data_IF_522858719635
#
_entry.id   IF_522858719635
#
_cell.length_a   1.000
_cell.length_b   1.000
_cell.length_c   1.000
_cell.angle_alpha   90.00
_cell.angle_beta   90.00
_cell.angle_gamma   90.00
#
_symmetry.space_group_name_H-M   'P 1'
#
loop_
_entity.id
_entity.type
_entity.pdbx_description
1 polymer ?
#
# COMPACT_ATOMS: atom_id res chain seq x y z
N UNK A 1 34.01 24.57 8.49
CA UNK A 1 32.44 23.18 9.46
C UNK A 1 31.39 23.87 9.48
N UNK A 2 30.62 22.79 8.81
CA UNK A 2 29.87 22.61 8.12
C UNK A 2 28.77 22.06 9.36
N UNK A 3 27.76 22.73 9.72
CA UNK A 3 26.92 21.71 10.99
C UNK A 3 26.10 20.50 10.59
N UNK A 4 26.28 19.33 10.79
CA UNK A 4 25.49 18.24 10.94
C UNK A 4 24.40 18.35 11.75
N UNK A 5 23.21 18.82 11.36
CA UNK A 5 21.60 19.16 12.23
C UNK A 5 20.63 19.09 11.30
N UNK A 6 20.57 17.93 10.70
CA UNK A 6 19.15 17.87 9.90
C UNK A 6 18.50 16.73 9.37
N UNK A 7 19.00 15.75 9.57
CA UNK A 7 18.65 14.50 9.21
C UNK A 7 17.73 13.63 10.31
N UNK A 8 17.45 13.75 11.57
CA UNK A 8 16.89 13.24 12.67
C UNK A 8 15.65 13.31 12.28
N UNK A 9 14.75 14.50 11.72
CA UNK A 9 13.46 14.19 11.83
C UNK A 9 13.04 13.71 10.40
N UNK A 10 13.68 13.25 9.57
CA UNK A 10 13.04 12.77 8.15
C UNK A 10 12.96 11.53 8.64
N UNK A 11 13.05 10.54 9.22
CA UNK A 11 12.83 9.33 9.70
C UNK A 11 11.96 9.09 10.30
N UNK A 12 11.62 10.18 11.43
CA UNK A 12 10.33 9.95 12.16
C UNK A 12 9.12 9.64 11.25
N UNK A 13 8.98 10.30 10.36
CA UNK A 13 7.82 10.39 9.56
C UNK A 13 6.92 9.28 8.47
N UNK A 14 9.00 8.64 8.03
CA UNK A 14 8.06 7.15 7.39
C UNK A 14 7.93 6.30 8.08
N UNK A 15 8.49 6.23 8.96
CA UNK A 15 8.11 5.32 10.09
C UNK A 15 6.71 5.49 10.63
N UNK A 16 6.16 6.37 10.97
CA UNK A 16 5.17 7.04 11.50
C UNK A 16 3.61 6.75 10.44
N UNK A 17 3.92 7.45 9.17
CA UNK A 17 3.69 7.17 7.95
C UNK A 17 3.19 5.57 7.54
N UNK A 18 4.06 4.65 7.64
CA UNK A 18 3.98 2.90 7.43
C UNK A 18 3.00 2.30 8.35
N UNK A 19 3.00 2.65 9.68
CA UNK A 19 2.58 2.79 11.14
C UNK A 19 1.34 3.34 11.09
N UNK A 20 1.22 4.65 10.87
CA UNK A 20 -0.07 5.01 11.33
C UNK A 20 -1.45 4.91 10.21
N UNK A 21 -1.13 4.38 9.03
CA UNK A 21 -2.43 3.52 8.34
C UNK A 21 -2.94 2.37 8.42
N UNK A 22 -2.24 1.99 9.95
CA UNK A 22 -2.82 0.58 10.15
C UNK A 22 -4.07 0.83 11.22
N UNK A 23 -4.00 1.66 12.22
CA UNK A 23 -4.77 2.48 13.03
C UNK A 23 -5.99 3.36 13.44
N UNK A 24 -6.56 3.40 12.60
CA UNK A 24 -7.36 4.41 12.15
C UNK A 24 -8.46 4.49 12.16
N UNK A 25 -9.20 2.97 12.43
CA UNK A 25 -10.57 3.72 12.68
C UNK A 25 -11.32 3.05 13.98
N UNK A 26 -11.53 4.75 14.08
CA UNK A 26 -11.83 5.55 15.49
C UNK A 26 -13.67 5.39 14.83
N UNK A 27 -14.37 5.16 15.43
CA UNK A 27 -15.76 5.68 15.71
C UNK A 27 -16.33 6.79 15.51
N UNK A 28 -17.03 7.39 14.00
CA UNK A 28 -17.77 8.22 14.04
C UNK A 28 -18.82 7.84 14.12
N UNK A 29 -19.51 8.65 15.68
CA UNK A 29 -20.70 8.81 15.72
C UNK A 29 -21.63 9.54 14.83
N UNK A 30 -21.94 9.43 13.81
CA UNK A 30 -22.83 9.86 12.95
C UNK A 30 -24.23 10.63 13.30
N UNK A 31 -24.31 11.35 14.03
CA UNK A 31 -26.16 11.93 14.40
C UNK A 31 -26.81 11.90 12.81
N UNK A 32 -27.93 11.27 12.89
CA UNK A 32 -29.14 10.84 12.17
C UNK A 32 -29.37 12.24 11.12
N UNK A 33 -29.83 12.86 10.15
CA UNK A 33 -29.93 13.91 9.82
C UNK A 33 -31.05 13.39 8.34
N UNK A 34 -32.34 13.94 8.81
CA UNK A 34 -33.28 13.56 7.99
C UNK A 34 -33.08 13.91 6.70
N UNK A 35 -34.09 12.98 5.88
CA UNK A 35 -34.63 13.11 4.55
C UNK A 35 -35.06 14.13 4.00
N UNK A 36 -35.40 14.84 3.02
CA UNK A 36 -35.92 15.23 1.82
C UNK A 36 -36.12 14.90 0.53
N UNK A 37 -36.48 14.04 -0.07
CA UNK A 37 -36.34 13.65 -1.41
C UNK A 37 -37.51 14.84 -2.15
N UNK A 38 -36.83 15.40 -3.48
CA UNK A 38 -37.31 15.52 -4.77
C UNK A 38 -36.74 15.00 -5.43
N UNK A 39 -37.57 13.99 -6.54
CA UNK A 39 -36.99 13.15 -7.66
C UNK A 39 -37.05 14.28 -9.00
N UNK A 40 -35.86 14.60 -9.45
CA UNK A 40 -35.72 14.82 -10.50
C UNK A 40 -34.98 13.56 -11.80
N UNK A 41 -35.69 13.27 -12.59
CA UNK A 41 -35.31 12.61 -13.87
C UNK A 41 -34.60 13.09 -15.07
N UNK A 42 -33.36 12.68 -15.12
CA UNK A 42 -32.58 13.13 -16.88
C UNK A 42 -31.51 12.18 -16.82
N UNK A 43 -31.80 11.00 -17.59
CA UNK A 43 -30.65 10.29 -18.21
C UNK A 43 -30.17 10.54 -19.24
N UNK A 44 -29.24 11.17 -19.01
CA UNK A 44 -28.05 11.68 -19.94
C UNK A 44 -26.77 10.95 -20.27
N UNK A 45 -26.66 9.91 -21.30
CA UNK A 45 -25.81 9.57 -21.78
C UNK A 45 -24.37 10.31 -21.65
N UNK A 46 -23.89 9.57 -20.72
CA UNK A 46 -22.51 9.74 -20.57
C UNK A 46 -21.67 8.48 -21.24
N UNK A 47 -21.01 9.19 -22.25
CA UNK A 47 -20.01 8.33 -23.35
C UNK A 47 -19.32 8.73 -22.51
N UNK A 48 -18.29 7.77 -22.13
CA UNK A 48 -17.14 8.01 -20.63
C UNK A 48 -15.90 7.38 -21.65
N UNK A 49 -15.24 8.65 -22.20
CA UNK A 49 -14.15 8.39 -22.59
C UNK A 49 -13.03 7.88 -21.63
N UNK A 50 -12.28 6.81 -21.28
CA UNK A 50 -11.61 6.48 -20.84
C UNK A 50 -10.38 7.10 -20.81
N UNK A 51 -9.96 8.10 -19.91
CA UNK A 51 -8.90 8.87 -19.39
C UNK A 51 -7.52 7.59 -19.31
N UNK A 52 -6.44 7.93 -20.47
CA UNK A 52 -5.56 7.01 -20.36
C UNK A 52 -4.57 7.72 -19.32
N UNK A 53 -4.99 7.44 -17.94
CA UNK A 53 -3.87 7.98 -17.19
C UNK A 53 -2.34 7.52 -17.12
N UNK A 54 -1.23 8.10 -17.41
CA UNK A 54 -0.03 7.47 -17.60
C UNK A 54 0.16 6.72 -16.52
N UNK A 55 -0.01 5.04 -16.91
CA UNK A 55 0.33 4.53 -15.58
C UNK A 55 1.95 4.61 -15.78
N UNK A 56 2.20 4.90 -14.12
CA UNK A 56 3.17 5.05 -13.74
C UNK A 56 3.59 3.28 -13.27
N UNK A 57 3.51 2.40 -14.10
CA UNK A 57 4.44 1.28 -13.87
C UNK A 57 5.59 1.56 -14.91
N UNK A 58 6.16 2.28 -13.97
CA UNK A 58 7.75 2.22 -14.14
C UNK A 58 8.00 0.75 -13.98
N UNK A 59 8.62 0.15 -14.95
CA UNK A 59 8.81 -1.54 -15.04
C UNK A 59 9.58 -1.56 -14.20
N UNK A 60 9.73 -2.52 -12.53
CA UNK A 60 10.67 -2.35 -12.18
C UNK A 60 12.52 -2.98 -12.70
N UNK A 61 13.29 -2.13 -12.65
CA UNK A 61 14.73 -2.64 -13.67
C UNK A 61 14.66 -3.86 -13.47
N UNK A 62 14.85 -4.54 -14.13
CA UNK A 62 15.12 -6.18 -14.40
C UNK A 62 16.10 -6.39 -13.93
N UNK A 63 15.72 -6.91 -12.85
CA UNK A 63 17.11 -7.31 -12.21
C UNK A 63 18.37 -8.19 -12.63
N UNK A 64 19.13 -7.37 -13.77
CA UNK A 64 20.00 -7.78 -13.80
C UNK A 64 20.94 -9.06 -12.79
N UNK A 65 21.15 -10.23 -13.32
CA UNK A 65 21.87 -11.34 -12.43
C UNK A 65 23.25 -10.93 -11.99
N UNK A 66 22.77 -9.65 -11.33
CA UNK A 66 24.77 -9.02 -10.56
C UNK A 66 25.10 -9.80 -9.86
N UNK A 67 26.38 -10.03 -10.43
CA UNK A 67 27.69 -10.77 -9.19
C UNK A 67 26.80 -10.22 -7.21
N UNK A 68 27.59 -11.21 -6.96
CA UNK A 68 26.93 -11.40 -5.30
C UNK A 68 27.72 -9.72 -5.12
N UNK A 69 27.17 -9.26 -4.77
CA UNK A 69 27.55 -7.47 -4.19
C UNK A 69 27.87 -7.97 -2.96
N UNK A 70 29.32 -7.96 -2.54
CA UNK A 70 29.49 -8.11 -1.04
C UNK A 70 29.43 -7.47 -0.07
N UNK A 71 27.81 -7.65 0.47
CA UNK A 71 27.35 -6.59 1.50
C UNK A 71 28.15 -6.42 2.71
N UNK A 72 28.67 -5.57 3.24
CA UNK A 72 29.41 -5.45 4.31
C UNK A 72 28.43 -5.31 5.51
N UNK A 73 28.39 -6.52 6.20
CA UNK A 73 27.45 -6.81 7.35
C UNK A 73 27.56 -6.64 8.95
N UNK A 74 28.79 -6.05 8.91
CA UNK A 74 29.94 -5.33 10.40
C UNK A 74 28.93 -4.34 10.69
N UNK A 75 28.25 -3.26 10.19
CA UNK A 75 27.19 -2.46 10.84
C UNK A 75 26.10 -2.60 11.54
N UNK A 76 25.50 -4.60 11.26
CA UNK A 76 24.64 -5.04 11.88
C UNK A 76 24.59 -5.92 13.13
N UNK A 77 26.07 -6.03 13.31
CA UNK A 77 26.50 -7.33 14.53
C UNK A 77 26.26 -6.45 15.49
N UNK A 78 25.71 -6.96 16.56
CA UNK A 78 25.32 -6.47 18.10
C UNK A 78 24.26 -6.07 17.94
N UNK A 79 23.23 -5.65 17.13
CA UNK A 79 22.46 -4.32 17.21
C UNK A 79 21.28 -5.05 17.84
N UNK A 80 20.67 -4.51 18.69
CA UNK A 80 19.12 -4.99 19.19
C UNK A 80 18.40 -4.84 17.75
N UNK A 81 17.52 -5.51 18.20
CA UNK A 81 16.52 -6.27 16.88
C UNK A 81 15.34 -5.06 16.46
N UNK A 82 15.08 -4.22 17.58
CA UNK A 82 14.08 -2.79 17.34
C UNK A 82 15.38 -2.10 16.03
N UNK A 83 17.02 -1.84 16.24
CA UNK A 83 18.18 -0.68 16.40
C UNK A 83 18.40 -1.49 14.56
N UNK A 84 18.65 -3.16 14.70
CA UNK A 84 18.26 -3.51 13.61
C UNK A 84 17.48 -3.05 12.44
N UNK A 85 16.09 -3.07 12.68
CA UNK A 85 14.92 -2.87 11.64
C UNK A 85 15.25 -0.83 11.60
N UNK A 86 15.30 -0.87 12.10
CA UNK A 86 15.80 0.83 12.07
C UNK A 86 16.98 0.96 11.21
N UNK A 87 17.52 0.50 11.41
CA UNK A 87 19.10 0.45 10.58
C UNK A 87 18.89 -0.25 9.02
N UNK A 88 17.96 -0.92 8.82
CA UNK A 88 17.46 -1.85 8.00
C UNK A 88 16.64 -0.71 7.05
N UNK A 89 15.87 0.00 7.53
CA UNK A 89 14.88 0.78 7.33
C UNK A 89 15.94 1.81 6.44
N UNK A 90 16.31 2.43 7.30
CA UNK A 90 17.69 3.56 6.76
C UNK A 90 18.35 3.08 5.43
N UNK A 91 18.12 1.94 5.49
CA UNK A 91 19.57 1.71 4.62
C UNK A 91 18.59 1.46 3.02
N UNK A 92 17.57 1.35 3.14
CA UNK A 92 16.84 0.83 2.13
C UNK A 92 16.33 2.38 1.52
N UNK A 93 16.11 3.60 1.97
CA UNK A 93 15.73 5.19 1.32
C UNK A 93 16.73 5.71 0.71
N UNK A 94 18.21 4.89 1.29
CA UNK A 94 19.72 5.91 0.47
C UNK A 94 19.40 5.17 -1.21
N UNK A 95 19.95 6.75 -1.84
CA UNK A 95 19.83 6.58 -3.23
C UNK A 95 20.56 5.12 -3.83
N UNK A 96 21.53 4.84 -3.30
CA UNK A 96 22.65 3.20 -3.59
C UNK A 96 21.85 2.45 -2.04
N UNK A 97 20.62 2.76 -1.92
CA UNK A 97 20.10 1.37 -1.02
C UNK A 97 20.01 -0.01 -1.32
N UNK A 98 20.13 -0.86 -0.57
CA UNK A 98 19.87 -2.14 -0.24
C UNK A 98 18.93 -2.77 -0.66
N UNK A 99 17.77 -3.21 -1.49
CA UNK A 99 16.02 -3.57 -1.03
C UNK A 99 16.46 -4.55 -0.12
N UNK A 100 14.94 -3.98 1.43
CA UNK A 100 15.41 -4.40 2.42
C UNK A 100 14.92 -6.41 2.50
N UNK A 101 14.68 -7.00 1.57
CA UNK A 101 14.50 -8.25 1.35
C UNK A 101 15.76 -9.06 1.20
N UNK A 102 16.51 -8.25 0.18
CA UNK A 102 17.63 -8.12 -0.28
C UNK A 102 18.50 -8.51 1.39
N UNK A 103 18.92 -7.60 1.82
CA UNK A 103 19.69 -7.43 2.87
C UNK A 103 18.91 -8.02 4.12
N UNK A 104 18.24 -8.73 4.22
CA UNK A 104 17.46 -9.26 5.45
C UNK A 104 17.70 -10.79 5.13
N UNK A 105 17.90 -10.98 3.78
CA UNK A 105 18.60 -12.34 3.39
C UNK A 105 19.75 -12.78 3.57
N UNK A 106 20.60 -11.60 3.33
CA UNK A 106 21.70 -11.92 3.56
C UNK A 106 22.39 -11.43 5.31
N UNK A 107 21.42 -11.13 6.19
CA UNK A 107 21.84 -11.35 7.35
C UNK A 107 21.18 -12.57 7.74
N UNK A 108 20.78 -12.90 7.56
CA UNK A 108 19.79 -14.81 7.61
C UNK A 108 20.96 -15.62 7.07
N UNK A 109 21.39 -15.28 6.13
CA UNK A 109 22.64 -16.32 5.35
C UNK A 109 23.82 -16.45 6.24
N UNK A 110 24.50 -15.22 7.00
CA UNK A 110 25.57 -14.71 7.72
C UNK A 110 25.38 -15.05 9.20
N UNK A 111 23.78 -15.91 9.34
CA UNK A 111 23.30 -15.83 10.82
C UNK A 111 23.12 -14.82 12.02
N UNK A 112 23.31 -13.93 11.53
CA UNK A 112 22.80 -12.50 12.33
C UNK A 112 21.65 -12.66 13.00
N UNK A 113 20.80 -12.54 12.39
CA UNK A 113 19.52 -12.70 12.84
C UNK A 113 18.85 -14.31 12.49
N UNK A 114 18.09 -14.52 13.40
CA UNK A 114 16.95 -15.76 13.09
C UNK A 114 16.11 -15.69 12.37
N UNK A 115 15.85 -16.66 11.39
CA UNK A 115 14.68 -16.53 10.52
C UNK A 115 13.13 -16.37 11.15
N UNK A 116 12.47 -16.48 12.29
CA UNK A 116 11.18 -16.09 12.89
C UNK A 116 11.35 -15.46 14.49
N UNK A 117 12.75 -14.94 14.37
CA UNK A 117 13.27 -13.95 15.61
C UNK A 117 12.29 -12.57 15.20
N UNK A 118 12.02 -11.86 16.37
CA UNK A 118 10.71 -10.46 16.19
C UNK A 118 12.10 -9.66 16.12
N UNK A 119 11.96 -8.74 15.10
CA UNK A 119 12.64 -7.70 15.29
C UNK A 119 12.33 -6.39 15.57
N UNK A 120 11.07 -6.46 16.27
CA UNK A 120 10.46 -5.37 16.61
C UNK A 120 10.16 -5.72 18.23
N UNK A 121 9.71 -5.41 19.02
CA UNK A 121 9.18 -5.62 20.46
C UNK A 121 7.94 -5.72 20.31
N UNK A 122 7.07 -6.98 20.53
CA UNK A 122 5.80 -6.44 20.24
C UNK A 122 5.00 -6.09 21.45
N UNK A 123 4.04 -5.86 21.73
CA UNK A 123 2.88 -5.72 23.06
C UNK A 123 3.03 -6.79 23.62
N UNK A 124 3.59 -6.86 24.83
CA UNK A 124 3.75 -8.19 26.08
C UNK A 124 2.46 -9.11 25.96
N UNK A 125 1.92 -8.66 25.06
CA UNK A 125 0.51 -9.41 24.95
C UNK A 125 -0.05 -10.15 23.60
N UNK A 126 0.99 -11.19 23.74
CA UNK A 126 1.12 -12.16 22.45
C UNK A 126 0.99 -11.93 21.03
N UNK A 127 1.22 -10.75 21.13
CA UNK A 127 1.35 -10.06 19.35
C UNK A 127 2.17 -10.79 18.70
N UNK A 128 2.05 -11.21 17.47
CA UNK A 128 2.68 -11.99 16.60
C UNK A 128 4.04 -11.67 16.37
N UNK A 129 5.54 -11.90 16.07
CA UNK A 129 6.82 -11.86 15.93
C UNK A 129 6.59 -10.62 14.77
N UNK A 130 7.19 -9.87 14.71
CA UNK A 130 7.65 -8.88 13.34
C UNK A 130 9.27 -9.54 12.80
N UNK A 131 9.12 -10.94 11.93
CA UNK A 131 9.57 -11.44 11.65
C UNK A 131 10.38 -11.01 10.37
N UNK A 132 11.54 -11.09 9.89
CA UNK A 132 12.19 -10.82 8.75
C UNK A 132 11.24 -10.82 7.31
N UNK A 133 10.81 -11.90 7.51
CA UNK A 133 10.03 -12.05 6.42
C UNK A 133 8.88 -11.09 6.21
N UNK A 134 8.33 -10.87 7.24
CA UNK A 134 7.28 -10.06 8.04
C UNK A 134 7.61 -8.42 7.50
N UNK A 135 8.49 -8.35 7.78
CA UNK A 135 9.46 -6.97 7.74
C UNK A 135 9.69 -6.86 6.34
N UNK A 136 10.01 -7.63 5.62
CA UNK A 136 10.21 -7.48 3.93
C UNK A 136 9.67 -7.10 3.19
N UNK A 137 7.96 -7.57 3.71
CA UNK A 137 6.72 -7.67 3.27
C UNK A 137 5.98 -6.21 3.69
N UNK A 138 5.91 -5.71 4.58
CA UNK A 138 6.04 -4.10 4.89
C UNK A 138 6.98 -3.50 4.35
N UNK A 139 7.92 -3.72 4.47
CA UNK A 139 9.14 -2.20 4.21
C UNK A 139 9.43 -2.56 2.40
N UNK A 140 9.44 -3.26 1.50
CA UNK A 140 9.45 -3.80 0.50
C UNK A 140 8.43 -4.49 -0.16
N UNK A 141 7.92 -3.18 -0.83
CA UNK A 141 6.83 -3.52 -2.01
C UNK A 141 6.98 -4.25 -3.19
N UNK A 142 8.21 -4.38 -3.44
CA UNK A 142 9.03 -4.41 -4.84
C UNK A 142 9.80 -5.92 -4.10
N UNK A 143 9.52 -6.52 -3.42
CA UNK A 143 9.84 -7.88 -2.99
C UNK A 143 9.72 -8.94 -3.90
N UNK A 144 10.62 -9.69 -4.43
CA UNK A 144 10.44 -10.62 -6.29
C UNK A 144 9.91 -12.17 -5.11
N UNK A 145 9.16 -13.21 -6.35
CA UNK A 145 8.62 -14.62 -6.16
C UNK A 145 10.06 -14.90 -5.52
N UNK A 146 11.10 -14.88 -6.05
CA UNK A 146 12.43 -15.50 -5.73
C UNK A 146 13.05 -15.43 -4.00
N UNK A 147 13.08 -13.87 -4.11
CA UNK A 147 13.07 -13.54 -2.34
C UNK A 147 12.29 -14.20 -1.37
N UNK A 148 10.88 -13.91 -1.68
CA UNK A 148 9.90 -14.52 -0.72
C UNK A 148 10.25 -15.99 -0.77
N UNK A 149 10.50 -16.46 -2.07
CA UNK A 149 10.75 -18.08 -1.71
C UNK A 149 11.72 -18.38 -0.88
N UNK A 150 13.41 -17.36 -1.06
CA UNK A 150 14.37 -17.94 -0.35
C UNK A 150 14.33 -17.71 1.20
N UNK A 151 12.89 -16.80 1.20
CA UNK A 151 12.61 -16.75 3.02
C UNK A 151 12.22 -17.47 3.51
N UNK A 152 11.01 -18.80 2.79
CA UNK A 152 10.70 -19.41 2.85
C UNK A 152 11.83 -20.86 3.10
N UNK A 153 12.79 -21.01 1.90
CA UNK A 153 13.80 -21.71 2.38
C UNK A 153 14.58 -21.80 3.47
N UNK A 154 14.62 -20.68 3.84
CA UNK A 154 15.04 -20.39 5.25
C UNK A 154 14.33 -21.00 6.41
N UNK A 155 13.51 -21.81 5.89
CA UNK A 155 12.40 -21.78 6.73
C UNK A 155 11.07 -20.78 8.01
N UNK A 156 11.44 -19.54 7.46
CA UNK A 156 10.17 -18.46 7.81
C UNK A 156 8.86 -19.17 7.38
N UNK A 157 8.03 -18.59 8.51
CA UNK A 157 6.30 -19.42 7.94
C UNK A 157 6.23 -17.54 7.95
N UNK A 158 4.61 -17.69 7.29
CA UNK A 158 3.86 -16.66 7.38
C UNK A 158 2.48 -16.53 8.30
N UNK A 159 1.67 -15.84 8.30
CA UNK A 159 0.62 -15.85 9.21
C UNK A 159 -0.50 -15.94 8.44
N UNK A 160 -1.50 -15.96 8.70
CA UNK A 160 -3.19 -15.28 7.75
C UNK A 160 -3.49 -14.43 8.66
N UNK A 161 -3.62 -13.60 9.33
CA UNK A 161 -4.34 -12.72 10.13
C UNK A 161 -4.09 -11.39 9.15
N UNK A 162 -5.29 -10.86 9.78
CA UNK A 162 -5.26 -9.09 9.27
C UNK A 162 -4.28 -8.42 8.54
N UNK A 163 -2.95 -8.74 9.22
CA UNK A 163 -1.78 -7.46 9.48
C UNK A 163 -1.20 -8.01 8.13
N UNK A 164 -1.10 -9.48 8.05
CA UNK A 164 -0.18 -10.19 6.83
C UNK A 164 -1.06 -10.19 5.77
N UNK A 165 -2.24 -10.11 5.75
CA UNK A 165 -3.33 -10.03 4.42
C UNK A 165 -3.04 -8.58 3.89
N UNK A 166 -3.02 -7.76 4.50
CA UNK A 166 -2.90 -6.74 4.45
C UNK A 166 -1.20 -6.43 3.96
N UNK A 167 -0.18 -6.51 4.31
CA UNK A 167 0.84 -6.52 3.72
C UNK A 167 0.82 -7.52 2.27
N UNK A 168 0.44 -8.58 2.25
CA UNK A 168 0.37 -9.24 1.06
C UNK A 168 -0.75 -8.69 0.04
N UNK A 169 -1.83 -7.84 0.63
CA UNK A 169 -2.26 -6.78 -0.91
C UNK A 169 -1.29 -5.86 -1.14
N UNK A 170 -0.70 -5.41 -0.78
CA UNK A 170 0.29 -4.22 -1.15
C UNK A 170 1.56 -4.69 -1.97
N UNK A 171 2.04 -6.33 -1.90
CA UNK A 171 3.12 -6.30 -2.60
C UNK A 171 2.56 -5.65 -3.88
N UNK A 172 3.76 -5.25 -5.18
CA UNK A 172 3.59 -4.68 -6.52
C UNK A 172 3.76 -5.93 -7.33
N UNK A 173 4.47 -6.76 -6.99
CA UNK A 173 4.31 -8.20 -7.86
C UNK A 173 3.46 -9.38 -7.75
N UNK A 174 2.61 -9.71 -8.28
CA UNK A 174 1.58 -10.66 -8.67
C UNK A 174 2.25 -12.23 -8.35
N UNK A 175 3.35 -12.34 -9.20
CA UNK A 175 4.43 -13.36 -9.13
C UNK A 175 4.56 -13.85 -7.62
N UNK A 176 5.38 -12.94 -7.29
CA UNK A 176 5.38 -12.61 -5.49
C UNK A 176 4.22 -12.69 -4.42
N UNK A 177 3.38 -12.60 -4.85
CA UNK A 177 1.76 -12.80 -4.34
C UNK A 177 1.36 -14.35 -4.23
N UNK A 178 1.90 -14.61 -5.19
CA UNK A 178 1.44 -16.27 -5.32
C UNK A 178 2.28 -16.99 -4.85
N UNK A 179 3.78 -16.81 -4.63
CA UNK A 179 4.70 -17.48 -3.97
C UNK A 179 4.02 -17.51 -2.45
N UNK A 180 3.77 -16.44 -2.39
CA UNK A 180 3.11 -15.84 -0.82
C UNK A 180 2.26 -16.67 -0.31
N UNK A 181 1.19 -16.97 -0.91
CA UNK A 181 0.02 -17.64 -0.88
C UNK A 181 0.14 -18.89 -0.88
N UNK A 182 0.84 -19.66 -1.68
CA UNK A 182 0.35 -21.13 -1.83
C UNK A 182 1.67 -21.21 -0.67
N UNK A 183 3.06 -20.93 0.00
CA UNK A 183 3.93 -20.95 0.48
C UNK A 183 3.47 -20.72 2.08
N UNK A 184 2.63 -19.43 2.23
CA UNK A 184 1.94 -19.12 3.37
C UNK A 184 1.03 -19.68 4.41
N UNK A 185 0.09 -20.66 3.23
CA UNK A 185 -1.09 -21.21 3.81
C UNK A 185 -2.48 -20.40 3.67
N UNK A 186 -2.04 -19.62 2.92
CA UNK A 186 -3.08 -18.83 2.21
C UNK A 186 -4.40 -19.69 1.74
N UNK A 187 -5.21 -19.56 2.19
CA UNK A 187 -6.88 -20.97 1.99
C UNK A 187 -7.46 -19.60 1.30
N UNK A 188 -8.78 -20.28 0.18
CA UNK A 188 -9.81 -19.30 -0.39
C UNK A 188 -10.78 -18.35 0.95
N UNK A 189 -10.12 -18.85 2.03
CA UNK A 189 -11.40 -18.00 2.94
C UNK A 189 -10.53 -16.62 3.21
N UNK A 190 -9.32 -16.17 2.71
CA UNK A 190 -8.54 -15.57 2.52
C UNK A 190 -8.73 -14.56 1.55
N UNK A 191 -8.75 -15.13 0.45
CA UNK A 191 -8.61 -14.67 -0.77
C UNK A 191 -9.92 -13.04 -1.00
N UNK A 192 -10.96 -12.67 -0.47
CA UNK A 192 -11.30 -12.22 -0.79
C UNK A 192 -11.06 -11.07 0.34
N UNK A 193 -10.84 -11.13 0.99
CA UNK A 193 -10.04 -9.71 2.58
C UNK A 193 -8.79 -9.23 1.38
N UNK A 194 -8.16 -10.51 0.95
CA UNK A 194 -7.00 -10.32 0.41
C UNK A 194 -7.27 -9.09 -1.28
N UNK A 195 -8.11 -9.37 -1.66
CA UNK A 195 -9.22 -8.96 -3.23
C UNK A 195 -9.49 -7.47 -2.27
N UNK A 196 -9.98 -7.44 -1.08
CA UNK A 196 -10.79 -5.99 -1.00
C UNK A 196 -9.21 -5.52 -0.08
N UNK A 197 -8.53 -5.58 -0.05
CA UNK A 197 -6.94 -5.08 0.62
C UNK A 197 -6.63 -4.38 -0.45
N UNK A 198 -6.33 -5.33 -1.89
CA UNK A 198 -6.00 -5.06 -2.66
C UNK A 198 -6.55 -3.78 -3.52
N UNK A 199 -7.85 -3.89 -3.23
CA UNK A 199 -8.66 -2.83 -3.54
C UNK A 199 -8.61 -1.19 -3.12
N UNK A 200 -8.59 -1.26 -2.04
CA UNK A 200 -8.61 -0.51 -1.00
C UNK A 200 -7.05 0.29 -0.81
N UNK A 201 -5.86 -0.71 -1.43
CA UNK A 201 -4.50 -0.21 -0.94
C UNK A 201 -4.37 0.58 -2.49
N UNK A 202 -5.06 0.56 -3.51
CA UNK A 202 -4.75 1.09 -5.04
C UNK A 202 -4.34 0.67 -5.77
N UNK A 203 -3.86 -0.54 -5.12
CA UNK A 203 -3.07 -1.82 -5.66
C UNK A 203 -3.73 -2.68 -7.31
N UNK A 204 -4.10 -1.79 -8.37
CA UNK A 204 -4.56 -2.30 -9.64
C UNK A 204 -4.13 -3.78 -10.04
N UNK A 205 -2.83 -3.96 -10.15
CA UNK A 205 -1.74 -5.26 -10.78
C UNK A 205 -2.63 -6.56 -9.59
N UNK A 206 -2.37 -6.20 -8.57
CA UNK A 206 -2.60 -7.20 -7.56
C UNK A 206 -4.56 -7.57 -7.63
N UNK A 207 -5.21 -6.68 -7.91
CA UNK A 207 -6.74 -6.53 -7.69
C UNK A 207 -6.88 -7.10 -8.86
N UNK A 208 -6.60 -7.17 -10.20
CA UNK A 208 -6.73 -7.74 -11.73
C UNK A 208 -6.14 -8.99 -11.39
N UNK A 209 -5.29 -9.32 -10.97
CA UNK A 209 -4.38 -10.49 -10.71
C UNK A 209 -5.24 -11.63 -9.46
N UNK A 210 -5.46 -11.54 -8.40
CA UNK A 210 -6.73 -12.30 -8.14
C UNK A 210 -8.03 -12.10 -8.70
N UNK A 211 -8.71 -10.83 -9.60
CA UNK A 211 -9.57 -10.96 -10.43
C UNK A 211 -9.61 -12.33 -11.29
N UNK A 212 -8.75 -11.95 -11.98
CA UNK A 212 -8.29 -13.06 -12.94
C UNK A 212 -8.09 -14.31 -12.75
N UNK A 213 -8.02 -14.86 -11.73
CA UNK A 213 -7.67 -16.31 -11.25
C UNK A 213 -9.20 -16.36 -10.54
N UNK A 214 -10.11 -15.87 -10.51
CA UNK A 214 -11.41 -15.94 -9.68
C UNK A 214 -11.09 -15.85 -7.96
N UNK A 215 -10.15 -15.49 -7.49
CA UNK A 215 -9.75 -15.34 -6.07
C UNK A 215 -10.15 -14.08 -5.34
N UNK A 216 -11.53 -13.53 -5.96
CA UNK A 216 -12.20 -12.59 -5.25
C UNK A 216 -13.36 -12.24 -5.82
N UNK A 217 -14.10 -11.83 -5.60
CA UNK A 217 -15.03 -10.83 -6.36
C UNK A 217 -16.13 -9.74 -5.68
N UNK A 218 -16.91 -8.35 -6.67
CA UNK A 218 -17.44 -7.64 -6.02
C UNK A 218 -18.68 -8.26 -5.33
N UNK A 219 -19.29 -7.97 -4.86
CA UNK A 219 -20.99 -8.45 -4.60
C UNK A 219 -21.27 -6.99 -3.82
N UNK A 220 -23.19 -7.36 -3.32
CA UNK A 220 -23.68 -5.75 -3.06
C UNK A 220 -23.13 -5.49 -1.80
N UNK A 221 -23.37 -6.53 -0.81
CA UNK A 221 -22.52 -6.53 0.34
C UNK A 221 -21.21 -5.37 0.35
N UNK A 222 -19.82 -6.44 -0.25
CA UNK A 222 -18.99 -6.49 -0.08
C UNK A 222 -18.64 -4.30 -1.02
N UNK A 223 -19.39 -4.46 -1.86
CA UNK A 223 -19.54 -3.14 -2.89
C UNK A 223 -19.46 -1.81 -2.00
N UNK A 224 -20.70 -2.41 -0.91
CA UNK A 224 -21.38 -0.74 -0.34
C UNK A 224 -20.44 -0.92 1.10
N UNK A 225 -19.83 -1.83 1.22
CA UNK A 225 -18.68 -1.58 2.62
C UNK A 225 -17.51 -0.50 1.87
N UNK A 226 -17.07 -1.01 0.97
CA UNK A 226 -15.95 -0.32 0.34
C UNK A 226 -16.54 0.96 -0.63
N UNK A 227 -17.64 1.20 -0.31
CA UNK A 227 -18.43 2.32 -0.69
C UNK A 227 -18.19 3.32 0.21
N UNK A 228 -18.37 2.83 1.42
CA UNK A 228 -18.38 3.80 2.54
C UNK A 228 -16.87 4.27 2.94
N UNK A 229 -15.96 3.68 3.23
CA UNK A 229 -14.46 3.80 2.60
C UNK A 229 -13.51 4.56 2.10
N UNK A 230 -13.95 4.14 0.74
CA UNK A 230 -13.60 5.27 -0.02
C UNK A 230 -14.10 6.57 0.20
N UNK A 231 -15.29 6.60 0.00
CA UNK A 231 -16.37 7.75 0.25
C UNK A 231 -15.46 8.95 1.16
N UNK A 232 -15.34 8.41 2.81
CA UNK A 232 -14.40 8.79 3.88
C UNK A 232 -13.53 9.42 3.52
N UNK A 233 -12.42 8.20 2.81
CA UNK A 233 -11.18 8.82 2.20
C UNK A 233 -11.14 9.64 1.08
N UNK A 234 -11.69 10.08 0.15
CA UNK A 234 -11.83 10.74 -1.15
C UNK A 234 -12.36 11.94 -0.41
N UNK A 235 -13.57 11.78 0.66
CA UNK A 235 -13.61 13.05 0.79
C UNK A 235 -13.05 14.05 1.63
N UNK A 236 -12.27 13.59 2.62
CA UNK A 236 -11.19 13.47 3.34
C UNK A 236 -9.95 14.31 2.54
N UNK A 237 -9.38 13.76 1.21
CA UNK A 237 -8.42 14.42 -0.01
C UNK A 237 -8.97 15.36 -0.31
N UNK A 238 -10.36 15.44 -0.94
CA UNK A 238 -10.78 16.44 -1.33
C UNK A 238 -10.69 17.66 -0.34
N UNK A 239 -11.16 17.96 0.91
CA UNK A 239 -11.29 18.77 2.00
C UNK A 239 -9.71 19.17 2.10
N UNK A 240 -8.82 18.28 2.18
CA UNK A 240 -7.48 18.79 3.01
C UNK A 240 -6.33 19.16 1.93
N UNK A 241 -6.59 18.53 0.82
CA UNK A 241 -5.31 18.84 -0.18
C UNK A 241 -5.72 20.65 -1.09
N UNK A 242 -6.59 21.35 -0.71
CA UNK A 242 -6.74 22.48 -1.49
C UNK A 242 -6.05 23.75 -0.62
N UNK A 243 -5.97 23.14 0.88
CA UNK A 243 -5.22 23.77 1.62
C UNK A 243 -3.67 23.58 2.06
N UNK A 244 -3.00 22.46 1.47
CA UNK A 244 -1.77 21.75 1.24
C UNK A 244 -0.89 22.22 0.14
N UNK A 245 -1.77 22.93 -0.90
CA UNK A 245 -1.45 23.01 -2.03
C UNK A 245 -1.49 24.68 -2.46
N UNK A 246 -2.12 25.12 -1.54
CA UNK A 246 -1.95 26.91 -1.14
C UNK A 246 -0.66 27.13 -1.13
N UNK A 247 0.18 26.35 -0.56
CA UNK A 247 1.77 26.58 -0.05
C UNK A 247 2.63 26.62 -1.54
N UNK A 248 2.85 27.94 -1.55
CA UNK A 248 3.57 28.02 -3.31
C UNK A 248 4.88 27.07 -3.36
N UNK A 249 5.06 25.97 -3.19
CA UNK A 249 6.17 25.37 -3.49
C UNK A 249 6.27 23.63 -3.07
N UNK A 250 4.69 23.42 -3.54
CA UNK A 250 4.92 21.38 -3.44
C UNK A 250 6.13 21.06 -3.62
N UNK A 251 6.68 20.64 -2.91
CA UNK A 251 8.44 19.38 -2.87
C UNK A 251 7.79 18.53 -3.70
N UNK A 252 8.82 18.47 -4.57
CA UNK A 252 8.83 17.37 -5.47
C UNK A 252 8.37 16.03 -5.02
N UNK A 253 9.13 16.16 -3.85
CA UNK A 253 8.27 14.82 -3.37
C UNK A 253 6.80 14.61 -3.03
N UNK A 254 6.62 16.21 -2.39
CA UNK A 254 4.34 16.00 -2.18
C UNK A 254 4.11 15.59 -3.33
N UNK A 255 4.54 16.26 -4.33
CA UNK A 255 3.46 16.34 -5.48
C UNK A 255 3.47 14.78 -6.20
N UNK A 256 4.41 14.07 -6.13
CA UNK A 256 4.55 12.96 -6.05
C UNK A 256 3.94 12.43 -5.49
N UNK A 257 3.70 11.80 -4.17
CA UNK A 257 2.44 11.44 -3.17
C UNK A 257 1.64 11.13 -3.81
N UNK A 258 0.94 13.18 -3.81
CA UNK A 258 -0.40 13.15 -4.03
C UNK A 258 -0.91 12.73 -5.55
N UNK A 259 0.18 12.87 -6.59
CA UNK A 259 -0.07 12.32 -7.86
C UNK A 259 -0.38 10.46 -7.35
N UNK A 260 0.21 10.28 -6.79
CA UNK A 260 0.24 8.20 -6.48
C UNK A 260 -0.92 7.90 -5.69
N UNK A 261 -1.00 9.25 -4.94
CA UNK A 261 -2.50 8.90 -3.78
C UNK A 261 -3.45 9.08 -4.77
N UNK A 262 -3.94 9.89 -5.62
CA UNK A 262 -4.74 10.59 -6.95
C UNK A 262 -5.28 9.61 -8.05
N UNK A 263 -4.01 8.58 -8.41
CA UNK A 263 -4.06 7.82 -8.86
C UNK A 263 -4.74 6.37 -8.25
N UNK A 264 -4.49 5.89 -7.02
CA UNK A 264 -5.39 4.79 -6.13
C UNK A 264 -6.82 5.65 -6.10
N UNK A 265 -6.83 6.44 -5.66
CA UNK A 265 -8.44 7.36 -5.42
C UNK A 265 -8.85 6.80 -6.73
N UNK A 266 -8.95 7.30 -7.87
CA UNK A 266 -9.35 7.14 -8.83
C UNK A 266 -9.41 5.72 -9.57
N UNK A 267 -8.78 4.65 -9.14
CA UNK A 267 -8.48 3.52 -9.48
C UNK A 267 -9.65 2.74 -8.66
N UNK A 268 -10.29 3.29 -7.11
CA UNK A 268 -10.88 3.06 -6.39
C UNK A 268 -12.55 3.21 -6.98
N UNK A 269 -12.41 4.81 -7.15
CA UNK A 269 -13.47 4.96 -7.55
C UNK A 269 -14.12 4.22 -9.24
N UNK A 270 -13.35 4.36 -9.77
CA UNK A 270 -13.54 3.19 -10.93
C UNK A 270 -14.11 2.01 -11.10
N UNK A 271 -13.63 1.28 -10.07
CA UNK A 271 -13.78 0.16 -9.60
C UNK A 271 -14.95 -0.52 -9.06
N UNK A 272 -15.41 0.52 -7.94
CA UNK A 272 -16.59 1.00 -7.44
C UNK A 272 -17.52 1.21 -8.44
N UNK A 273 -18.03 1.98 -9.42
CA UNK A 273 -18.81 2.44 -10.40
C UNK A 273 -18.69 1.40 -11.62
N UNK A 274 -17.68 0.59 -12.12
CA UNK A 274 -18.14 -0.44 -12.74
C UNK A 274 -18.45 -1.47 -12.07
N UNK A 275 -18.43 -1.81 -10.85
CA UNK A 275 -18.90 -2.59 -10.49
C UNK A 275 -20.69 -3.04 -10.56
N UNK A 276 -21.14 -2.30 -10.78
CA UNK A 276 -23.01 -2.22 -11.06
C UNK A 276 -23.63 -2.59 -10.10
N UNK A 277 -22.92 -3.00 -8.98
CA UNK A 277 -23.85 -2.83 -7.38
C UNK A 277 -24.22 -1.35 -6.92
N UNK A 278 -23.84 -0.43 -7.23
CA UNK A 278 -24.16 1.07 -6.15
C UNK A 278 -25.46 1.43 -6.94
N UNK A 279 -26.44 2.18 -6.07
CA UNK A 279 -27.68 2.45 -6.48
C UNK A 279 -27.19 3.79 -7.32
N UNK A 280 -27.91 4.40 -8.06
CA UNK A 280 -27.62 5.23 -8.94
C UNK A 280 -27.66 6.41 -8.55
N UNK A 281 -27.85 6.75 -7.15
CA UNK A 281 -27.62 8.25 -6.43
C UNK A 281 -26.57 7.92 -6.00
N UNK A 282 -25.48 6.63 -5.26
CA UNK A 282 -24.42 6.52 -5.72
C UNK A 282 -23.26 6.59 -5.79
N UNK A 283 -23.59 5.71 -7.14
CA UNK A 283 -22.75 5.82 -8.68
C UNK A 283 -22.92 7.75 -8.92
N UNK A 284 -23.68 8.02 -8.91
CA UNK A 284 -23.61 9.66 -9.76
C UNK A 284 -22.94 10.58 -8.08
N UNK A 285 -22.84 9.97 -7.31
CA UNK A 285 -22.09 10.99 -6.42
C UNK A 285 -20.49 10.15 -6.68
N UNK A 286 -20.10 9.20 -7.10
CA UNK A 286 -18.88 9.07 -6.84
C UNK A 286 -18.15 9.42 -8.34
N UNK A 287 -19.46 9.68 -9.30
CA UNK A 287 -18.51 9.74 -10.80
C UNK A 287 -18.54 11.52 -10.53
N UNK A 288 -19.01 11.92 -9.72
CA UNK A 288 -18.87 13.90 -9.68
C UNK A 288 -16.96 13.60 -8.84
N UNK A 289 -17.08 13.15 -7.99
CA UNK A 289 -15.79 12.78 -7.04
C UNK A 289 -14.79 12.55 -8.08
N UNK A 290 -14.95 11.41 -8.92
CA UNK A 290 -13.96 11.23 -9.86
C UNK A 290 -13.78 12.37 -10.61
N UNK A 291 -14.90 12.99 -11.19
CA UNK A 291 -13.94 14.30 -11.79
C UNK A 291 -13.56 15.40 -11.13
N UNK A 292 -13.74 15.99 -10.22
CA UNK A 292 -13.35 16.47 -9.04
C UNK A 292 -11.73 15.46 -8.69
N UNK A 293 -11.22 14.91 -8.79
CA UNK A 293 -9.81 14.31 -8.57
C UNK A 293 -9.31 14.07 -10.05
N UNK A 294 -9.92 14.16 -11.05
CA UNK A 294 -9.09 14.18 -12.22
C UNK A 294 -9.10 15.75 -12.70
N UNK A 295 -9.65 16.52 -12.48
CA UNK A 295 -9.33 18.02 -12.38
C UNK A 295 -8.36 18.51 -11.94
N UNK A 296 -7.77 18.11 -10.32
CA UNK A 296 -7.38 17.98 -8.88
C UNK A 296 -5.78 17.29 -9.95
N UNK A 297 -5.85 16.18 -10.21
CA UNK A 297 -4.82 15.40 -10.73
C UNK A 297 -3.87 16.42 -12.39
N UNK A 298 -5.11 16.78 -12.93
CA UNK A 298 -4.14 17.47 -13.95
C UNK A 298 -3.28 18.87 -13.41
N UNK A 299 -3.99 19.27 -12.61
CA UNK A 299 -3.87 20.75 -12.39
C UNK A 299 -2.26 20.23 -11.72
N UNK A 300 -2.12 19.71 -10.84
CA UNK A 300 -0.53 19.09 -9.88
C UNK A 300 -0.16 18.60 -11.20
N UNK A 301 -0.60 17.87 -11.95
CA UNK A 301 0.83 17.15 -12.99
C UNK A 301 1.56 18.70 -13.96
N UNK A 302 0.15 19.60 -14.29
CA UNK A 302 0.72 20.78 -14.95
C UNK A 302 2.01 21.60 -14.39
N UNK A 303 2.06 21.68 -13.08
CA UNK A 303 3.07 21.93 -12.16
C UNK A 303 4.41 21.87 -12.63
N UNK A 304 4.56 21.02 -13.25
CA UNK A 304 6.21 20.66 -13.95
C UNK A 304 6.49 21.91 -15.27
#
# INVERSE_FOLDING_TARGET
>A
MISQRSLTVVVGIVLVGAVGFLWSTGAVMLKPKAEQSEASSAADNLTQTPVQLRHFSEPAPALDDQQPVALDLTAYENLLPQELLTQVAKQSVQADGIPVAKLLLALLDAGIIRVNASLKEGPQNGAMPYSPLFAALVLDRSISAEQIQAFFDHGSFAFTNQIWISAAGNLADPEALDVLLEQGGFGPEHYQLLFERAMLSGNQQVYQHLLGQGRGQLNDAITNTLYERVDISVTNALNTWPEKYNDAALLPRMRTSMLQSLTRYLFQLDTLVASGYLSPEKTRFLTQQRQHLVALYEEIEALD
#
